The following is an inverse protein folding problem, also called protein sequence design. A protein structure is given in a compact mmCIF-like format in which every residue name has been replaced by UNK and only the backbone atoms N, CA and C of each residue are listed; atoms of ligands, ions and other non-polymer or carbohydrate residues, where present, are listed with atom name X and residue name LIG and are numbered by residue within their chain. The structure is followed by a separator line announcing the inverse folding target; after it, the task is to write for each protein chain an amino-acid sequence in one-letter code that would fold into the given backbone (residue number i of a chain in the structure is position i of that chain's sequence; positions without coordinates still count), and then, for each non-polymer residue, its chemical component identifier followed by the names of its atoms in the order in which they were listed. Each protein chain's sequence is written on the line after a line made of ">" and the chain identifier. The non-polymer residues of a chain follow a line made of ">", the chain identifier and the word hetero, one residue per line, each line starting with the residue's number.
data_IF_000782226187
#
_entry.id   IF_000782226187
#
_cell.length_a   1.000
_cell.length_b   1.000
_cell.length_c   1.000
_cell.angle_alpha   90.00
_cell.angle_beta   90.00
_cell.angle_gamma   90.00
#
_symmetry.space_group_name_H-M   'P 1'
#
loop_
_entity.id
_entity.type
_entity.pdbx_description
1 polymer ?
#
# COMPACT_ATOMS: atom_id res chain seq x y z
N UNK A 1 44.87 -16.19 -22.67
CA UNK A 1 44.78 -16.96 -21.75
C UNK A 1 43.07 -16.66 -21.32
N UNK A 2 42.00 -17.84 -21.05
CA UNK A 2 40.78 -17.38 -20.45
C UNK A 2 40.34 -16.93 -19.14
N UNK A 3 40.09 -15.45 -18.83
CA UNK A 3 39.66 -15.05 -18.29
C UNK A 3 38.07 -15.88 -17.50
N UNK A 4 37.99 -16.42 -15.98
CA UNK A 4 36.39 -16.31 -15.79
C UNK A 4 36.71 -15.55 -14.70
N UNK A 5 35.22 -14.77 -14.30
CA UNK A 5 34.83 -13.99 -13.72
C UNK A 5 34.09 -14.63 -12.98
N UNK A 6 33.69 -15.32 -11.65
CA UNK A 6 32.44 -15.54 -10.86
C UNK A 6 32.02 -14.30 -10.52
N UNK A 7 30.72 -14.27 -10.42
CA UNK A 7 30.11 -13.05 -9.33
C UNK A 7 28.88 -13.88 -8.84
N UNK A 8 28.90 -14.51 -7.43
CA UNK A 8 28.23 -15.07 -6.33
C UNK A 8 26.98 -14.41 -6.82
N UNK A 9 25.97 -14.22 -5.95
CA UNK A 9 24.45 -13.42 -5.61
C UNK A 9 23.25 -14.36 -4.86
N UNK A 10 23.48 -14.04 -4.02
CA UNK A 10 22.35 -14.08 -2.77
C UNK A 10 20.95 -13.20 -3.12
N UNK A 11 19.16 -13.77 -3.25
CA UNK A 11 18.28 -12.94 -3.30
C UNK A 11 17.47 -13.54 -2.50
N UNK A 12 16.71 -12.77 -1.48
CA UNK A 12 15.82 -13.12 -0.79
C UNK A 12 14.48 -12.20 -1.15
N UNK A 13 13.40 -13.24 -2.02
CA UNK A 13 11.69 -12.65 -2.18
C UNK A 13 10.82 -12.84 -0.89
N UNK A 14 10.28 -12.22 -0.89
CA UNK A 14 9.26 -12.44 -0.20
C UNK A 14 7.96 -11.50 -0.74
N UNK A 15 6.62 -12.48 -0.85
CA UNK A 15 5.30 -12.12 -1.26
C UNK A 15 4.40 -11.99 -0.10
N UNK A 16 3.64 -11.15 0.48
CA UNK A 16 2.64 -10.72 1.15
C UNK A 16 1.71 -10.57 0.88
N UNK A 17 0.73 -10.84 1.11
CA UNK A 17 -1.01 -10.32 0.56
C UNK A 17 -1.76 -9.57 1.53
N UNK A 18 -1.94 -8.31 1.43
CA UNK A 18 -2.49 -7.71 2.01
C UNK A 18 -4.21 -7.36 1.92
N UNK A 19 -5.28 -7.12 2.55
CA UNK A 19 -6.71 -6.62 2.17
C UNK A 19 -6.36 -4.84 2.38
N UNK A 20 -7.42 -4.38 1.85
CA UNK A 20 -8.09 -3.20 1.77
C UNK A 20 -7.74 -2.49 2.94
N UNK A 21 -8.24 -2.63 3.98
CA UNK A 21 -7.74 -1.48 5.39
C UNK A 21 -6.45 -1.44 5.21
N UNK A 22 -5.29 -3.01 4.99
CA UNK A 22 -3.82 -2.78 5.48
C UNK A 22 -3.43 -1.85 4.17
N UNK A 23 -3.87 -2.04 3.02
CA UNK A 23 -3.37 -1.41 1.86
C UNK A 23 -3.62 0.01 2.09
N UNK A 24 -4.70 0.90 2.65
CA UNK A 24 -5.22 1.95 3.02
C UNK A 24 -4.38 2.84 3.93
N UNK A 25 -3.62 1.65 5.04
CA UNK A 25 -2.84 2.00 6.12
C UNK A 25 -1.58 2.12 5.51
N UNK A 26 -1.33 1.87 4.76
CA UNK A 26 0.08 1.94 4.28
C UNK A 26 0.08 3.11 3.19
N UNK A 27 -0.51 2.83 2.34
CA UNK A 27 -0.82 4.39 2.10
C UNK A 27 -0.69 5.69 2.83
N UNK A 28 -1.63 5.43 3.89
CA UNK A 28 -1.36 6.54 4.67
C UNK A 28 0.04 6.93 5.07
N UNK A 29 0.38 5.95 5.90
CA UNK A 29 2.02 5.73 6.69
C UNK A 29 2.84 5.86 5.40
N UNK A 30 3.07 5.47 4.11
CA UNK A 30 4.36 6.18 3.52
C UNK A 30 3.85 7.36 2.89
N UNK A 31 2.29 8.44 2.75
CA UNK A 31 2.54 9.53 2.87
C UNK A 31 2.79 10.83 3.24
N UNK A 32 2.98 10.22 4.22
CA UNK A 32 3.77 11.11 5.10
C UNK A 32 5.01 11.57 4.90
N UNK A 33 5.64 10.98 3.41
CA UNK A 33 6.98 11.06 3.17
C UNK A 33 7.89 10.60 3.94
N UNK A 34 8.95 9.91 3.49
CA UNK A 34 10.39 9.02 4.29
C UNK A 34 11.10 9.64 4.96
N UNK A 35 11.47 10.94 4.32
CA UNK A 35 12.22 12.44 5.56
C UNK A 35 11.22 12.59 6.82
N UNK A 36 10.26 12.72 6.64
CA UNK A 36 9.59 13.20 7.72
C UNK A 36 9.46 11.79 8.96
N UNK A 37 8.79 11.04 8.12
CA UNK A 37 8.79 9.63 8.59
C UNK A 37 9.87 8.99 9.87
N UNK A 38 11.26 9.24 8.99
CA UNK A 38 12.41 8.59 9.67
C UNK A 38 12.97 9.84 10.53
N UNK A 39 12.81 11.29 10.32
CA UNK A 39 13.26 12.10 11.59
C UNK A 39 12.39 12.07 12.77
N UNK A 40 10.82 11.69 12.79
CA UNK A 40 9.93 11.44 13.90
C UNK A 40 10.41 10.13 14.58
N UNK A 41 10.62 9.43 13.71
CA UNK A 41 11.19 8.15 14.41
C UNK A 41 12.25 8.18 14.87
N UNK A 42 13.00 8.76 14.63
CA UNK A 42 14.87 9.06 15.10
C UNK A 42 14.75 9.72 16.64
N UNK A 43 13.46 10.75 16.53
CA UNK A 43 13.64 12.10 17.55
C UNK A 43 12.73 10.83 18.60
N UNK A 44 11.70 10.11 18.45
CA UNK A 44 10.73 9.16 19.43
C UNK A 44 11.78 8.05 19.92
N UNK A 45 11.55 6.99 19.28
CA UNK A 45 12.04 5.84 19.33
C UNK A 45 13.30 5.27 19.37
N UNK A 46 14.35 6.88 18.82
CA UNK A 46 16.11 6.38 18.88
C UNK A 46 16.56 5.76 17.46
N UNK A 47 17.38 6.12 17.46
CA UNK A 47 17.92 5.90 16.47
C UNK A 47 18.56 4.83 15.68
N UNK A 48 18.82 3.81 16.31
CA UNK A 48 19.81 2.49 16.56
C UNK A 48 18.64 1.56 15.63
N UNK A 49 17.33 1.34 15.92
CA UNK A 49 16.91 0.68 15.63
C UNK A 49 16.45 0.63 14.40
N UNK A 50 16.22 2.09 13.46
CA UNK A 50 15.89 1.89 12.45
C UNK A 50 17.32 2.22 10.93
N UNK A 51 18.66 2.64 11.87
CA UNK A 51 19.78 3.35 11.21
C UNK A 51 20.23 1.81 10.05
N UNK A 52 20.09 1.09 10.61
CA UNK A 52 21.07 -0.01 9.90
C UNK A 52 19.86 -0.50 8.38
N UNK A 53 18.93 -0.10 8.40
CA UNK A 53 17.94 -0.57 7.66
C UNK A 53 16.79 1.09 6.82
N UNK A 54 17.73 2.14 7.03
CA UNK A 54 16.80 3.22 6.92
C UNK A 54 16.90 3.48 5.12
N UNK A 55 18.04 2.64 4.53
CA UNK A 55 18.00 2.50 3.06
C UNK A 55 16.82 1.66 2.50
N UNK A 56 16.57 0.46 3.43
CA UNK A 56 15.60 -0.22 2.57
C UNK A 56 14.05 0.00 2.61
N UNK A 57 13.98 0.60 4.43
CA UNK A 57 12.75 1.25 4.79
C UNK A 57 12.27 2.63 3.40
N UNK A 58 13.27 3.65 3.16
CA UNK A 58 12.91 4.22 2.21
C UNK A 58 12.70 3.78 0.81
N UNK A 59 13.12 3.00 0.38
CA UNK A 59 12.96 2.56 -0.89
C UNK A 59 11.66 1.23 -0.98
N UNK A 60 10.94 1.12 -0.09
CA UNK A 60 9.90 0.06 0.48
C UNK A 60 8.85 1.16 0.31
N UNK A 61 9.29 2.45 1.51
CA UNK A 61 7.77 3.78 1.58
C UNK A 61 7.76 4.38 -0.35
N UNK A 62 8.73 4.09 -0.63
CA UNK A 62 9.15 4.80 -1.99
C UNK A 62 8.04 3.84 -2.84
N UNK A 63 8.52 2.65 -3.23
CA UNK A 63 7.84 1.76 -3.74
C UNK A 63 6.06 1.49 -3.47
N UNK A 64 5.82 2.10 -1.88
CA UNK A 64 4.04 1.78 -1.69
C UNK A 64 3.75 3.02 -2.21
N UNK A 65 4.11 4.29 -1.85
CA UNK A 65 3.77 5.58 -2.53
C UNK A 65 3.38 5.53 -4.04
N UNK A 66 4.06 4.54 -5.05
CA UNK A 66 3.76 4.87 -6.30
C UNK A 66 3.20 3.65 -6.70
N UNK A 67 2.74 2.42 -5.85
CA UNK A 67 1.94 1.33 -6.36
C UNK A 67 0.41 1.67 -5.84
N UNK A 68 0.45 1.66 -4.78
CA UNK A 68 -0.60 1.29 -3.62
C UNK A 68 -1.89 2.38 -4.18
N UNK A 69 -1.39 3.69 -4.01
CA UNK A 69 -2.56 4.81 -4.41
C UNK A 69 -3.47 4.73 -5.85
N UNK A 70 -3.04 3.73 -6.82
CA UNK A 70 -3.43 3.37 -8.35
C UNK A 70 -4.20 2.17 -7.93
N UNK A 71 -3.69 1.41 -7.27
CA UNK A 71 -4.62 -0.03 -6.98
C UNK A 71 -6.04 0.86 -6.05
N UNK A 72 -6.03 1.43 -5.07
CA UNK A 72 -6.82 1.86 -4.45
C UNK A 72 -7.80 2.99 -5.14
N UNK A 73 -7.06 3.76 -5.95
CA UNK A 73 -8.02 4.60 -6.69
C UNK A 73 -8.78 3.59 -7.86
N UNK A 74 -8.17 2.51 -8.07
CA UNK A 74 -9.57 1.55 -8.96
C UNK A 74 -10.55 0.35 -8.66
N UNK A 75 -9.62 0.28 -7.07
CA UNK A 75 -11.10 -0.03 -6.19
C UNK A 75 -12.41 0.90 -6.27
N UNK A 76 -12.00 2.02 -5.73
CA UNK A 76 -12.92 2.97 -5.13
C UNK A 76 -13.85 3.30 -6.84
N UNK A 77 -12.86 3.33 -8.06
CA UNK A 77 -13.64 3.39 -8.90
C UNK A 77 -14.69 2.25 -9.60
N UNK A 78 -14.03 0.94 -8.95
CA UNK A 78 -14.74 0.01 -9.03
C UNK A 78 -16.10 -0.20 -8.36
N UNK A 79 -15.89 0.16 -7.36
CA UNK A 79 -17.08 0.44 -6.01
C UNK A 79 -17.80 1.64 -6.71
N UNK A 80 -17.78 2.39 -7.09
CA UNK A 80 -19.11 3.86 -7.45
C UNK A 80 -19.75 2.86 -8.93
N UNK A 81 -19.09 2.43 -9.80
CA UNK A 81 -19.66 2.26 -10.85
C UNK A 81 -20.31 0.63 -10.76
N UNK A 82 -20.05 -0.04 -9.79
CA UNK A 82 -21.76 -1.02 -9.11
C UNK A 82 -22.80 -0.22 -7.81
N UNK A 83 -21.99 0.57 -6.96
CA UNK A 83 -22.88 0.80 -6.06
C UNK A 83 -23.96 2.52 -6.82
N UNK A 84 -23.01 3.20 -7.70
CA UNK A 84 -23.38 4.66 -8.33
C UNK A 84 -24.65 4.51 -9.16
N UNK A 85 -25.10 3.35 -9.90
CA UNK A 85 -25.74 2.90 -10.62
C UNK A 85 -27.00 2.05 -9.93
N UNK A 86 -27.47 1.72 -8.81
CA UNK A 86 -28.44 1.77 -7.97
C UNK A 86 -29.16 3.03 -7.82
N UNK A 87 -28.58 4.11 -8.06
CA UNK A 87 -29.67 5.60 -7.90
C UNK A 87 -30.00 5.70 -9.54
N UNK A 88 -30.09 5.05 -10.67
CA UNK A 88 -30.55 4.88 -11.43
C UNK A 88 -31.66 3.82 -12.29
N UNK A 89 -31.99 3.19 -11.36
CA UNK A 89 -32.26 1.85 -11.95
C UNK A 89 -33.63 2.11 -10.43
N UNK A 90 -34.58 2.17 -10.83
CA UNK A 90 -35.54 2.83 -9.71
C UNK A 90 -36.11 1.71 -8.72
N UNK A 91 -35.78 1.84 -7.43
CA UNK A 91 -36.76 1.36 -6.44
C UNK A 91 -37.84 0.36 -6.27
N UNK A 92 -37.75 -0.67 -6.73
CA UNK A 92 -38.63 -1.57 -7.10
C UNK A 92 -39.29 -1.89 -5.33
N UNK A 93 -40.13 -0.81 -4.85
CA UNK A 93 -40.89 -1.23 -3.69
C UNK A 93 -41.84 -2.20 -3.89
N UNK A 94 -41.16 -2.98 -3.16
CA UNK A 94 -42.01 -4.36 -2.63
C UNK A 94 -43.11 -3.46 -1.94
N UNK A 95 -44.67 -4.33 -2.07
CA UNK A 95 -45.62 -3.21 -1.23
C UNK A 95 -45.54 -3.92 -0.01
N UNK A 96 -45.90 -3.42 0.88
CA UNK A 96 -45.79 -3.42 2.42
C UNK A 96 -46.97 -4.39 2.88
N UNK A 97 -46.59 -5.60 3.11
CA UNK A 97 -47.19 -6.31 3.90
C UNK A 97 -47.78 -5.60 5.15
N UNK A 98 -49.23 -5.24 5.36
CA UNK A 98 -49.45 -4.58 6.84
C UNK A 98 -50.41 -6.11 7.01
N UNK A 99 -49.99 -6.25 8.62
CA UNK A 99 -50.45 -7.05 9.02
C UNK A 99 -52.03 -6.74 9.77
#
# INVERSE_FOLDING_TARGET
>A
MATIVGRPNVNLDLTFRINEAEARALEDLAGYGDDAFIKVFYEKLGKCYMEKHEAGLRSFLTSVRKFIPGELAKLDAARQAFYGDTARIGVHSYPETQP
#
